data_IF_355863542171
#
_entry.id   IF_355863542171
#
_cell.length_a   1.000
_cell.length_b   1.000
_cell.length_c   1.000
_cell.angle_alpha   90.00
_cell.angle_beta   90.00
_cell.angle_gamma   90.00
#
_symmetry.space_group_name_H-M   'P 1'
#
loop_
_entity.id
_entity.type
_entity.pdbx_description
1 polymer ?
#
# COMPACT_ATOMS: atom_id res chain seq x y z
N UNK A 1 52.53 4.58 23.10
CA UNK A 1 51.43 3.23 22.44
C UNK A 1 50.03 3.16 21.86
N UNK A 2 50.12 2.46 20.53
CA UNK A 2 48.35 2.55 20.01
C UNK A 2 48.29 3.40 18.48
N UNK A 3 48.88 3.81 17.47
CA UNK A 3 49.20 4.18 16.62
C UNK A 3 48.88 2.94 15.52
N UNK A 4 49.67 2.11 15.34
CA UNK A 4 49.53 0.37 15.15
C UNK A 4 47.83 0.13 15.38
N UNK A 5 47.64 -0.09 16.56
CA UNK A 5 46.51 -0.30 16.99
C UNK A 5 45.19 0.31 16.33
N UNK A 6 45.06 1.53 16.54
CA UNK A 6 44.06 2.40 15.53
C UNK A 6 43.18 2.15 14.38
N UNK A 7 45.14 2.22 13.77
CA UNK A 7 44.87 1.62 11.94
C UNK A 7 44.74 -0.04 11.92
N UNK A 8 44.92 -0.51 12.70
CA UNK A 8 44.10 -2.23 12.27
C UNK A 8 42.66 -2.01 13.17
N UNK A 9 42.20 -1.40 13.71
CA UNK A 9 41.05 -1.15 14.10
C UNK A 9 40.09 -0.42 13.24
N UNK A 10 40.91 0.88 12.59
CA UNK A 10 39.74 1.40 11.46
C UNK A 10 39.90 0.08 10.12
N UNK A 11 40.75 -0.76 10.14
CA UNK A 11 40.59 -1.59 8.83
C UNK A 11 39.80 -2.57 9.38
N UNK A 12 39.82 -3.06 10.24
CA UNK A 12 38.52 -3.84 10.74
C UNK A 12 37.04 -3.38 10.50
N UNK A 13 36.93 -2.42 10.73
CA UNK A 13 35.76 -1.51 10.42
C UNK A 13 35.31 -1.49 9.08
N UNK A 14 36.20 -1.07 8.43
CA UNK A 14 35.59 -1.20 6.72
C UNK A 14 35.36 -2.47 5.89
N UNK A 15 35.66 -3.77 6.57
CA UNK A 15 34.97 -4.85 5.95
C UNK A 15 33.96 -4.98 6.72
N UNK A 16 33.21 -4.79 7.68
CA UNK A 16 32.27 -4.86 8.24
C UNK A 16 31.10 -4.56 7.66
N UNK A 17 31.23 -2.63 7.10
CA UNK A 17 30.17 -2.04 6.40
C UNK A 17 29.63 -2.58 5.25
N UNK A 18 30.46 -3.18 4.50
CA UNK A 18 30.44 -4.09 3.04
C UNK A 18 29.32 -5.34 3.40
N UNK A 19 29.39 -5.56 4.01
CA UNK A 19 27.71 -6.48 4.74
C UNK A 19 26.45 -6.26 5.00
N UNK A 20 26.60 -4.33 5.56
CA UNK A 20 25.27 -3.70 5.92
C UNK A 20 25.08 -3.18 3.96
N UNK A 21 25.91 -2.89 3.17
CA UNK A 21 25.38 -2.10 1.85
C UNK A 21 24.58 -3.38 1.13
N UNK A 22 24.30 -4.68 1.25
CA UNK A 22 23.83 -5.94 0.69
C UNK A 22 22.79 -6.35 1.30
N UNK A 23 22.19 -5.63 3.00
CA UNK A 23 20.83 -6.31 3.00
C UNK A 23 19.97 -5.27 2.30
N UNK A 24 19.17 -6.05 1.42
CA UNK A 24 17.99 -5.68 0.75
C UNK A 24 16.99 -4.58 1.14
N UNK A 25 17.34 -3.35 1.51
CA UNK A 25 16.80 -2.14 1.76
C UNK A 25 15.41 -2.45 1.19
N UNK A 26 14.97 -2.57 0.31
CA UNK A 26 14.30 -2.50 -0.51
C UNK A 26 12.86 -3.42 -0.33
N UNK A 27 12.90 -3.96 1.39
CA UNK A 27 11.22 -4.60 2.03
C UNK A 27 11.46 -3.53 3.14
N UNK A 28 12.27 -2.45 3.10
CA UNK A 28 12.18 -1.27 4.20
C UNK A 28 11.19 0.03 3.46
N UNK A 29 10.87 0.16 2.05
CA UNK A 29 9.98 0.64 1.29
C UNK A 29 8.64 -0.31 1.05
N UNK A 30 7.93 0.37 2.61
CA UNK A 30 7.01 -0.56 2.68
C UNK A 30 6.21 0.77 1.33
N UNK A 31 5.00 -0.03 0.98
CA UNK A 31 4.18 0.22 -0.22
C UNK A 31 3.61 1.63 -0.09
N UNK A 32 3.91 2.19 -1.31
CA UNK A 32 3.32 3.96 -1.17
C UNK A 32 2.14 3.82 -0.21
N UNK A 33 2.16 4.30 0.61
CA UNK A 33 0.95 4.59 1.61
C UNK A 33 0.05 5.42 0.83
N UNK A 34 -0.34 5.22 -0.13
CA UNK A 34 -1.95 5.28 -0.59
C UNK A 34 -2.81 6.30 0.34
N UNK A 35 -3.05 7.27 1.12
CA UNK A 35 -3.58 7.56 2.13
C UNK A 35 -4.71 7.47 1.58
N UNK A 36 -5.15 7.15 0.87
CA UNK A 36 -6.92 7.17 0.73
C UNK A 36 -7.17 5.43 1.03
N UNK A 37 -9.00 6.16 1.75
CA UNK A 37 -9.34 4.85 2.12
C UNK A 37 -9.90 4.19 1.33
N UNK A 38 -10.29 2.46 0.99
CA UNK A 38 -10.29 1.47 0.33
C UNK A 38 -11.67 1.59 0.96
N UNK A 39 -12.91 1.73 0.18
CA UNK A 39 -14.49 1.43 1.32
C UNK A 39 -15.15 0.19 0.27
N UNK A 40 -15.60 -0.91 1.18
CA UNK A 40 -16.63 -1.62 0.06
C UNK A 40 -18.20 -1.55 0.97
N UNK A 41 -19.02 -1.33 -0.55
CA UNK A 41 -20.47 -1.03 0.10
C UNK A 41 -20.88 -2.62 0.09
N UNK A 42 -21.38 -2.98 0.94
CA UNK A 42 -21.96 -3.95 1.50
C UNK A 42 -23.88 -3.64 1.39
N UNK A 43 -24.31 -4.34 0.35
CA UNK A 43 -26.15 -4.38 -0.54
C UNK A 43 -26.15 -2.90 -1.01
N UNK A 44 -26.28 -3.28 -2.35
CA UNK A 44 -26.34 -2.21 -3.77
C UNK A 44 -27.77 -1.79 -3.76
N UNK A 45 -28.37 -1.12 -2.49
CA UNK A 45 -29.72 -0.68 -3.15
C UNK A 45 -29.50 0.62 -3.48
N UNK A 46 -30.59 1.89 -3.78
CA UNK A 46 -30.88 2.96 -4.43
C UNK A 46 -30.02 3.70 -3.79
N UNK A 47 -30.26 3.90 -1.92
CA UNK A 47 -28.52 5.12 -1.56
C UNK A 47 -27.50 4.39 -2.03
N UNK A 48 -26.75 3.08 -1.72
CA UNK A 48 -25.51 3.08 -2.40
C UNK A 48 -25.36 3.28 -4.07
N UNK A 49 -26.16 2.90 -4.84
CA UNK A 49 -25.80 3.15 -6.12
C UNK A 49 -26.23 4.66 -6.15
N UNK A 50 -26.95 5.80 -6.36
CA UNK A 50 -26.91 6.57 -6.50
C UNK A 50 -26.42 7.82 -5.58
N UNK A 51 -25.76 7.53 -4.58
CA UNK A 51 -25.53 8.50 -3.56
C UNK A 51 -24.22 8.29 -3.45
N UNK A 52 -23.73 6.86 -2.68
CA UNK A 52 -22.49 6.81 -1.98
C UNK A 52 -21.48 6.02 -3.40
N UNK A 53 -21.94 5.58 -4.24
CA UNK A 53 -20.45 5.63 -5.29
C UNK A 53 -20.46 6.55 -6.10
N UNK A 54 -21.11 7.67 -6.38
CA UNK A 54 -20.77 8.34 -6.92
C UNK A 54 -20.04 9.72 -6.00
N UNK A 55 -20.48 9.34 -5.44
CA UNK A 55 -19.36 10.38 -3.94
C UNK A 55 -18.36 10.05 -3.99
N UNK A 56 -17.72 8.57 -3.55
CA UNK A 56 -17.07 8.02 -3.66
C UNK A 56 -15.77 8.35 -4.56
N UNK A 57 -16.20 8.66 -5.87
CA UNK A 57 -15.26 8.98 -7.03
C UNK A 57 -14.61 10.45 -6.79
N UNK A 58 -15.78 11.24 -5.90
CA UNK A 58 -15.40 12.97 -6.10
C UNK A 58 -14.54 13.07 -4.77
N UNK A 59 -14.72 12.09 -3.96
CA UNK A 59 -13.46 11.67 -2.67
C UNK A 59 -12.36 11.80 -3.22
N UNK A 60 -11.60 12.87 -2.12
CA UNK A 60 -9.79 12.50 -2.60
C UNK A 60 -9.22 11.40 -1.40
N UNK A 61 -10.05 11.27 -0.52
CA UNK A 61 -9.33 10.66 0.63
C UNK A 61 -10.08 9.06 0.90
N UNK A 62 -11.21 8.94 -0.22
CA UNK A 62 -11.34 7.42 -0.05
C UNK A 62 -11.45 7.03 -1.84
N UNK A 63 -11.67 5.99 -1.41
CA UNK A 63 -11.95 4.82 -3.03
C UNK A 63 -13.17 4.10 -2.87
N UNK A 64 -14.15 3.59 -3.97
CA UNK A 64 -14.65 2.07 -3.98
C UNK A 64 -13.42 1.10 -4.01
N UNK A 65 -13.46 0.12 -3.21
CA UNK A 65 -12.16 -0.50 -3.24
C UNK A 65 -13.18 -2.45 -3.57
N UNK A 66 -14.36 -2.13 -3.39
CA UNK A 66 -15.14 -3.51 -3.77
C UNK A 66 -16.67 -3.23 -3.18
N UNK A 67 -17.37 -4.57 -3.82
CA UNK A 67 -18.72 -4.21 -3.71
C UNK A 67 -19.57 -5.40 -3.38
N UNK A 68 -20.49 -5.71 -2.28
CA UNK A 68 -20.88 -7.16 -1.33
C UNK A 68 -22.26 -6.90 -2.06
N UNK A 69 -22.91 -8.19 -2.37
CA UNK A 69 -24.09 -8.04 -2.95
C UNK A 69 -24.31 -9.79 -3.15
N UNK A 70 -25.81 -10.01 -2.96
CA UNK A 70 -26.27 -11.48 -2.58
C UNK A 70 -26.84 -11.58 -3.98
N UNK A 71 -26.91 -11.06 -5.08
CA UNK A 71 -27.43 -11.05 -6.28
C UNK A 71 -26.07 -10.77 -6.92
N UNK A 72 -25.64 -11.87 -8.04
CA UNK A 72 -24.54 -12.06 -8.93
C UNK A 72 -24.74 -11.04 -9.98
N UNK A 73 -26.28 -10.65 -10.69
CA UNK A 73 -25.95 -10.07 -11.97
C UNK A 73 -25.72 -8.86 -11.39
N UNK A 74 -26.12 -8.38 -10.64
CA UNK A 74 -25.36 -7.07 -9.80
C UNK A 74 -24.41 -6.56 -9.29
N UNK A 75 -23.30 -7.95 -8.66
CA UNK A 75 -22.12 -7.57 -8.52
C UNK A 75 -21.43 -7.51 -10.15
N UNK A 76 -21.67 -7.97 -11.07
CA UNK A 76 -20.79 -8.07 -12.88
C UNK A 76 -21.28 -6.79 -13.14
N UNK A 77 -22.50 -6.06 -12.82
CA UNK A 77 -23.01 -4.88 -13.60
C UNK A 77 -22.33 -3.92 -12.70
N UNK A 78 -21.63 -4.01 -11.67
CA UNK A 78 -21.27 -2.94 -10.73
C UNK A 78 -19.23 -3.08 -10.80
N UNK A 79 -19.02 -4.13 -10.96
CA UNK A 79 -17.70 -4.32 -11.92
C UNK A 79 -17.23 -3.92 -12.69
N UNK A 80 -18.08 -3.87 -13.94
CA UNK A 80 -18.07 -3.20 -15.09
C UNK A 80 -18.38 -1.72 -15.07
N UNK A 81 -19.04 -1.29 -13.82
CA UNK A 81 -19.00 0.57 -13.76
C UNK A 81 -17.96 0.79 -13.11
N UNK A 82 -17.52 0.51 -11.96
CA UNK A 82 -16.72 1.21 -11.60
C UNK A 82 -15.32 0.52 -11.65
N UNK A 83 -15.08 -0.29 -12.43
CA UNK A 83 -13.83 -1.30 -13.01
C UNK A 83 -12.69 -1.50 -11.55
N UNK A 84 -13.84 -2.54 -10.92
CA UNK A 84 -13.45 -3.26 -9.32
C UNK A 84 -13.30 -4.19 -9.68
#
# INVERSE_FOLDING_TARGET
MRRRIFNQTLAKGIGGATLISSLPLACAMGSKQNNKLGIALVGLGSYSTYQLAPALQQTENCYLAGVVTGTPAKEENWAKKYNI
#
